data_IF_775759046062
#
_entry.id   IF_775759046062
#
_cell.length_a   1.000
_cell.length_b   1.000
_cell.length_c   1.000
_cell.angle_alpha   90.00
_cell.angle_beta   90.00
_cell.angle_gamma   90.00
#
_symmetry.space_group_name_H-M   'P 1'
#
loop_
_entity.id
_entity.type
_entity.pdbx_description
1 polymer ?
2 water ?
#
# COMPACT_ATOMS: atom_id res chain seq x y z
N UNK A 6 13.18 -9.35 9.09
CA UNK A 6 14.31 -8.58 8.61
C UNK A 6 14.60 -8.82 7.11
N UNK A 7 13.59 -9.30 6.37
CA UNK A 7 13.62 -9.37 4.92
C UNK A 7 12.52 -8.50 4.37
N UNK A 8 12.74 -7.92 3.21
CA UNK A 8 11.75 -7.09 2.55
C UNK A 8 11.01 -7.91 1.49
N UNK A 9 9.69 -8.05 1.63
CA UNK A 9 8.89 -8.82 0.68
C UNK A 9 8.14 -7.91 -0.26
N UNK A 10 8.16 -8.25 -1.55
CA UNK A 10 7.35 -7.60 -2.57
C UNK A 10 6.35 -8.63 -3.09
N UNK A 11 5.05 -8.29 -2.98
CA UNK A 11 3.95 -9.26 -3.13
C UNK A 11 3.06 -8.82 -4.28
N UNK A 12 2.91 -9.67 -5.29
CA UNK A 12 1.91 -9.33 -6.31
C UNK A 12 2.24 -8.12 -7.14
N UNK A 13 1.18 -7.43 -7.54
CA UNK A 13 1.31 -6.24 -8.37
C UNK A 13 0.98 -6.51 -9.83
N UNK A 14 1.40 -5.55 -10.64
CA UNK A 14 1.08 -5.58 -12.07
C UNK A 14 2.32 -5.27 -12.90
N UNK A 15 2.53 -6.10 -13.92
CA UNK A 15 3.64 -5.89 -14.86
C UNK A 15 3.03 -5.47 -16.19
N UNK A 16 3.02 -4.18 -16.48
CA UNK A 16 2.40 -3.65 -17.71
C UNK A 16 3.38 -3.45 -18.83
N UNK A 17 4.54 -4.09 -18.77
CA UNK A 17 5.48 -4.09 -19.89
C UNK A 17 5.01 -4.99 -21.04
N UNK A 21 1.80 -6.91 -19.28
CA UNK A 21 0.35 -6.87 -19.18
C UNK A 21 -0.03 -8.09 -18.34
N UNK A 22 0.50 -8.15 -17.13
CA UNK A 22 0.37 -9.33 -16.30
C UNK A 22 -0.02 -8.96 -14.87
N UNK A 23 -1.08 -9.57 -14.38
CA UNK A 23 -1.42 -9.50 -12.96
C UNK A 23 -0.67 -10.61 -12.23
N UNK A 24 0.06 -10.25 -11.18
CA UNK A 24 1.08 -11.12 -10.60
C UNK A 24 0.57 -11.82 -9.35
N UNK A 25 0.84 -13.10 -9.27
CA UNK A 25 0.78 -13.81 -7.99
C UNK A 25 2.16 -14.10 -7.41
N UNK A 26 3.23 -13.72 -8.11
CA UNK A 26 4.54 -14.04 -7.60
C UNK A 26 4.94 -13.11 -6.46
N UNK A 27 5.94 -13.56 -5.70
CA UNK A 27 6.40 -12.90 -4.48
C UNK A 27 7.91 -12.99 -4.44
N UNK A 28 8.59 -11.90 -4.13
CA UNK A 28 10.03 -12.01 -3.98
C UNK A 28 10.48 -11.30 -2.72
N UNK A 29 11.65 -11.68 -2.22
CA UNK A 29 12.12 -11.07 -0.99
C UNK A 29 13.58 -10.66 -1.13
N UNK A 30 13.87 -9.53 -0.49
CA UNK A 30 15.15 -8.82 -0.58
C UNK A 30 15.90 -8.94 0.74
N UNK A 31 17.17 -9.32 0.67
CA UNK A 31 18.06 -9.40 1.83
C UNK A 31 19.04 -8.23 1.74
N UNK A 32 18.95 -7.25 2.64
CA UNK A 32 19.91 -6.14 2.61
C UNK A 32 21.32 -6.57 2.84
N UNK A 33 21.56 -7.74 3.44
CA UNK A 33 22.93 -8.19 3.65
C UNK A 33 23.57 -8.69 2.35
N UNK A 34 22.79 -9.22 1.41
CA UNK A 34 23.32 -9.63 0.11
C UNK A 34 22.97 -8.69 -1.02
N UNK A 35 22.02 -7.75 -0.83
CA UNK A 35 21.52 -6.89 -1.90
C UNK A 35 21.00 -7.70 -3.08
N UNK A 36 20.20 -8.71 -2.77
CA UNK A 36 19.70 -9.63 -3.79
C UNK A 36 18.24 -9.89 -3.55
N UNK A 37 17.48 -10.03 -4.63
CA UNK A 37 16.06 -10.39 -4.59
C UNK A 37 15.89 -11.83 -5.04
N UNK A 38 15.09 -12.59 -4.29
CA UNK A 38 14.83 -14.00 -4.56
C UNK A 38 13.33 -14.27 -4.61
N UNK A 39 12.88 -15.04 -5.60
CA UNK A 39 11.48 -15.44 -5.64
C UNK A 39 11.19 -16.50 -4.58
N UNK A 40 10.04 -16.39 -3.92
CA UNK A 40 9.57 -17.44 -3.02
C UNK A 40 8.23 -17.99 -3.53
N UNK A 41 7.48 -18.70 -2.68
CA UNK A 41 6.26 -19.32 -3.16
C UNK A 41 5.26 -18.28 -3.63
N UNK A 42 4.58 -18.50 -4.75
CA UNK A 42 3.56 -17.58 -5.23
C UNK A 42 2.25 -17.76 -4.46
N UNK A 43 1.47 -16.69 -4.46
CA UNK A 43 0.12 -16.77 -3.90
C UNK A 43 -0.83 -17.64 -4.67
N UNK A 44 -1.92 -17.99 -3.98
CA UNK A 44 -3.01 -18.71 -4.61
C UNK A 44 -3.72 -17.92 -5.67
N UNK A 45 -3.65 -16.58 -5.60
CA UNK A 45 -4.44 -15.68 -6.42
C UNK A 45 -3.52 -14.59 -6.94
N UNK A 46 -3.65 -14.26 -8.23
CA UNK A 46 -3.04 -13.02 -8.74
C UNK A 46 -3.68 -11.79 -8.12
N UNK A 47 -2.85 -10.85 -7.65
CA UNK A 47 -3.38 -9.67 -6.94
C UNK A 47 -2.59 -8.40 -7.30
N UNK A 48 -3.17 -7.55 -8.14
CA UNK A 48 -2.68 -6.19 -8.39
C UNK A 48 -3.40 -5.23 -7.44
N UNK A 49 -2.71 -4.19 -6.99
CA UNK A 49 -3.35 -3.26 -6.05
C UNK A 49 -3.68 -3.95 -4.73
N UNK A 50 -2.78 -4.82 -4.27
CA UNK A 50 -2.95 -5.66 -3.09
C UNK A 50 -2.40 -4.94 -1.86
N UNK A 51 -3.06 -5.13 -0.72
CA UNK A 51 -2.54 -4.64 0.55
C UNK A 51 -1.84 -5.75 1.31
N UNK A 52 -0.70 -5.44 1.95
CA UNK A 52 0.02 -6.45 2.72
C UNK A 52 0.49 -5.92 4.06
N UNK A 53 0.46 -6.79 5.07
CA UNK A 53 1.00 -6.44 6.36
C UNK A 53 1.32 -7.72 7.10
N UNK A 54 2.14 -7.56 8.14
CA UNK A 54 2.62 -8.68 8.97
C UNK A 54 1.90 -8.64 10.30
N UNK A 55 1.39 -9.79 10.72
CA UNK A 55 0.74 -9.93 12.01
C UNK A 55 1.09 -11.30 12.56
N UNK A 56 1.62 -11.32 13.79
CA UNK A 56 2.07 -12.57 14.44
C UNK A 56 3.09 -13.31 13.58
N UNK A 57 4.00 -12.53 12.95
CA UNK A 57 5.09 -13.05 12.15
C UNK A 57 4.60 -13.89 10.96
N UNK A 58 3.39 -13.57 10.47
CA UNK A 58 2.87 -14.12 9.23
C UNK A 58 2.56 -12.95 8.30
N UNK A 59 2.74 -13.15 7.00
CA UNK A 59 2.53 -12.11 5.99
C UNK A 59 1.16 -12.27 5.35
N UNK A 60 0.31 -11.26 5.46
CA UNK A 60 -1.03 -11.31 4.91
C UNK A 60 -1.11 -10.51 3.63
N UNK A 61 -1.75 -11.08 2.62
CA UNK A 61 -2.08 -10.40 1.37
C UNK A 61 -3.58 -10.25 1.27
N UNK A 62 -4.01 -9.01 1.07
CA UNK A 62 -5.42 -8.63 1.24
C UNK A 62 -5.96 -8.04 -0.06
N UNK A 63 -7.03 -8.65 -0.60
CA UNK A 63 -7.74 -8.03 -1.74
C UNK A 63 -6.89 -7.94 -2.99
N UNK A 64 -7.09 -6.86 -3.73
CA UNK A 64 -6.46 -6.71 -5.02
C UNK A 64 -7.40 -6.94 -6.18
N UNK A 65 -6.79 -7.04 -7.37
CA UNK A 65 -7.50 -7.20 -8.60
C UNK A 65 -6.80 -8.22 -9.48
N UNK A 66 -7.59 -9.06 -10.17
CA UNK A 66 -7.07 -10.00 -11.16
C UNK A 66 -7.71 -9.62 -12.48
N UNK A 67 -7.02 -8.82 -13.28
CA UNK A 67 -7.53 -8.42 -14.57
C UNK A 67 -7.19 -9.36 -15.71
N UNK A 68 -6.64 -10.53 -15.42
CA UNK A 68 -6.46 -11.53 -16.44
C UNK A 68 -7.82 -12.10 -16.85
N UNK A 69 -7.90 -12.71 -18.05
CA UNK A 69 -9.18 -13.26 -18.51
C UNK A 69 -9.63 -14.48 -17.73
N UNK A 70 -10.49 -14.29 -16.74
CA UNK A 70 -11.03 -15.38 -15.93
C UNK A 70 -12.24 -14.84 -15.18
N UNK A 71 -12.73 -15.60 -14.20
CA UNK A 71 -13.91 -15.21 -13.47
C UNK A 71 -13.70 -14.22 -12.35
N UNK A 72 -12.46 -13.83 -12.06
CA UNK A 72 -12.16 -12.86 -11.01
C UNK A 72 -12.16 -11.44 -11.56
N UNK A 73 -12.49 -10.48 -10.70
CA UNK A 73 -12.19 -9.07 -10.97
C UNK A 73 -11.53 -8.51 -9.71
N UNK A 74 -12.29 -7.75 -8.90
CA UNK A 74 -11.80 -7.21 -7.64
C UNK A 74 -12.09 -8.20 -6.51
N UNK A 75 -11.13 -8.33 -5.62
CA UNK A 75 -11.03 -9.49 -4.74
C UNK A 75 -11.40 -9.16 -3.31
N UNK A 76 -12.21 -10.02 -2.67
CA UNK A 76 -12.30 -9.96 -1.20
C UNK A 76 -11.48 -11.05 -0.52
N UNK A 77 -10.84 -11.92 -1.30
CA UNK A 77 -10.07 -12.98 -0.66
C UNK A 77 -8.83 -12.42 0.03
N UNK A 78 -8.38 -13.18 1.02
CA UNK A 78 -7.20 -12.87 1.84
C UNK A 78 -6.37 -14.15 1.98
N UNK A 79 -5.04 -14.02 1.92
CA UNK A 79 -4.21 -15.19 2.18
C UNK A 79 -3.04 -14.82 3.07
N UNK A 80 -2.40 -15.86 3.60
CA UNK A 80 -1.42 -15.75 4.67
C UNK A 80 -0.19 -16.57 4.29
N UNK A 81 0.99 -15.98 4.43
CA UNK A 81 2.23 -16.67 4.10
C UNK A 81 3.01 -16.97 5.37
N UNK A 82 3.42 -18.22 5.51
CA UNK A 82 4.30 -18.66 6.61
C UNK A 82 5.68 -18.91 6.05
N UNK A 83 6.69 -18.14 6.44
CA UNK A 83 8.03 -18.36 5.91
C UNK A 83 8.60 -19.70 6.31
N UNK A 84 8.10 -20.33 7.37
CA UNK A 84 8.66 -21.63 7.76
C UNK A 84 8.24 -22.74 6.81
N UNK A 85 7.04 -22.66 6.25
CA UNK A 85 6.56 -23.66 5.32
C UNK A 85 6.70 -23.20 3.87
N UNK A 86 6.92 -21.91 3.64
CA UNK A 86 6.94 -21.33 2.30
C UNK A 86 5.67 -21.69 1.55
N UNK A 87 4.54 -21.46 2.24
CA UNK A 87 3.20 -21.74 1.72
C UNK A 87 2.28 -20.56 1.99
N UNK A 88 1.40 -20.29 1.02
CA UNK A 88 0.32 -19.33 1.20
C UNK A 88 -0.98 -20.09 1.41
N UNK A 89 -1.75 -19.66 2.39
CA UNK A 89 -3.02 -20.29 2.72
C UNK A 89 -4.14 -19.28 2.72
N UNK A 90 -5.27 -19.63 2.13
CA UNK A 90 -6.43 -18.76 2.23
C UNK A 90 -6.94 -18.70 3.66
N UNK A 91 -7.33 -17.49 4.07
CA UNK A 91 -8.00 -17.27 5.36
C UNK A 91 -9.36 -16.62 5.09
N UNK A 92 -10.03 -16.12 6.14
CA UNK A 92 -11.36 -15.53 5.94
C UNK A 92 -11.32 -14.41 4.91
N UNK A 93 -12.20 -14.41 3.93
CA UNK A 93 -12.31 -13.23 3.05
C UNK A 93 -12.96 -12.04 3.76
N UNK A 94 -12.64 -10.87 3.24
CA UNK A 94 -13.26 -9.64 3.70
C UNK A 94 -14.75 -9.58 3.40
N UNK A 95 -15.41 -8.67 4.14
CA UNK A 95 -16.81 -8.33 3.85
C UNK A 95 -16.97 -7.68 2.48
N UNK A 96 -15.95 -6.98 2.00
CA UNK A 96 -16.04 -6.18 0.79
C UNK A 96 -14.88 -6.55 -0.12
N UNK A 97 -15.14 -6.57 -1.43
CA UNK A 97 -14.04 -6.62 -2.41
C UNK A 97 -13.30 -5.30 -2.39
N UNK A 98 -11.97 -5.34 -2.37
CA UNK A 98 -11.20 -4.11 -2.33
C UNK A 98 -9.90 -4.26 -3.11
N UNK A 99 -9.71 -3.43 -4.14
CA UNK A 99 -8.38 -3.23 -4.72
C UNK A 99 -7.90 -1.83 -4.38
N UNK A 100 -6.59 -1.63 -4.42
CA UNK A 100 -6.08 -0.35 -3.98
C UNK A 100 -6.38 -0.09 -2.51
N UNK A 101 -6.33 -1.14 -1.71
CA UNK A 101 -6.72 -1.11 -0.30
C UNK A 101 -5.51 -0.81 0.58
N UNK A 102 -5.67 -0.01 1.63
CA UNK A 102 -4.59 0.18 2.58
C UNK A 102 -4.76 -0.78 3.75
N UNK A 103 -3.64 -1.41 4.15
CA UNK A 103 -3.67 -2.44 5.20
C UNK A 103 -2.60 -2.11 6.23
N UNK A 104 -2.96 -2.19 7.52
CA UNK A 104 -1.98 -1.99 8.60
C UNK A 104 -2.48 -2.70 9.84
N UNK A 105 -1.57 -2.93 10.78
CA UNK A 105 -1.85 -3.67 12.02
C UNK A 105 -1.89 -2.70 13.19
N UNK A 106 -2.92 -2.84 14.02
CA UNK A 106 -3.12 -2.01 15.22
C UNK A 106 -3.72 -2.89 16.31
N UNK A 107 -3.06 -2.98 17.47
CA UNK A 107 -3.63 -3.73 18.61
C UNK A 107 -3.96 -5.18 18.25
N UNK A 108 -3.05 -5.85 17.54
CA UNK A 108 -3.19 -7.25 17.19
C UNK A 108 -4.33 -7.52 16.23
N UNK A 109 -4.86 -6.49 15.56
CA UNK A 109 -5.85 -6.66 14.50
C UNK A 109 -5.30 -6.11 13.20
N UNK A 110 -5.68 -6.75 12.11
CA UNK A 110 -5.30 -6.29 10.79
C UNK A 110 -6.45 -5.44 10.24
N UNK A 111 -6.17 -4.18 9.87
CA UNK A 111 -7.20 -3.32 9.30
C UNK A 111 -7.06 -3.21 7.79
N UNK A 112 -8.19 -3.29 7.09
CA UNK A 112 -8.29 -3.00 5.65
C UNK A 112 -9.13 -1.75 5.46
N UNK A 113 -8.54 -0.76 4.78
CA UNK A 113 -9.06 0.62 4.75
C UNK A 113 -9.37 1.00 3.32
N UNK A 114 -10.62 1.36 3.06
CA UNK A 114 -10.97 1.89 1.76
C UNK A 114 -10.74 0.89 0.62
N UNK A 115 -10.36 1.43 -0.53
CA UNK A 115 -10.18 0.65 -1.73
C UNK A 115 -11.30 0.85 -2.72
N UNK A 116 -11.31 -0.02 -3.71
CA UNK A 116 -12.23 0.11 -4.82
C UNK A 116 -12.83 -1.26 -5.11
N UNK A 117 -14.14 -1.31 -5.21
CA UNK A 117 -14.85 -2.50 -5.67
C UNK A 117 -15.35 -2.22 -7.08
N UNK A 118 -14.58 -2.66 -8.08
CA UNK A 118 -14.94 -2.49 -9.47
C UNK A 118 -15.65 -3.66 -10.06
N UNK A 119 -16.09 -4.59 -9.23
CA UNK A 119 -16.84 -5.73 -9.73
C UNK A 119 -18.18 -5.28 -10.32
N UNK A 120 -18.82 -6.12 -11.12
CA UNK A 120 -20.19 -5.82 -11.54
C UNK A 120 -21.11 -5.70 -10.32
N UNK A 121 -22.01 -4.73 -10.38
CA UNK A 121 -22.92 -4.39 -9.30
C UNK A 121 -22.20 -3.84 -8.08
N UNK A 122 -20.88 -3.68 -8.12
CA UNK A 122 -20.16 -2.98 -7.06
C UNK A 122 -19.93 -1.57 -7.54
N UNK A 123 -18.92 -1.42 -8.41
CA UNK A 123 -18.56 -0.17 -9.11
C UNK A 123 -18.40 1.03 -8.15
N UNK A 124 -17.64 0.86 -7.06
CA UNK A 124 -17.54 1.97 -6.12
C UNK A 124 -16.20 2.08 -5.38
N UNK A 125 -15.77 3.32 -5.23
CA UNK A 125 -14.74 3.62 -4.26
C UNK A 125 -15.33 3.64 -2.85
N UNK A 126 -14.54 3.19 -1.89
CA UNK A 126 -15.04 2.80 -0.58
C UNK A 126 -14.54 3.74 0.50
N UNK A 127 -15.43 4.12 1.44
CA UNK A 127 -14.95 4.65 2.72
C UNK A 127 -15.08 3.65 3.85
N UNK A 128 -15.60 2.44 3.58
CA UNK A 128 -15.68 1.44 4.62
C UNK A 128 -14.28 0.96 5.07
N UNK A 129 -14.27 0.40 6.27
CA UNK A 129 -13.07 -0.07 6.93
C UNK A 129 -13.47 -1.33 7.69
N UNK A 130 -12.60 -2.34 7.66
CA UNK A 130 -12.87 -3.57 8.43
C UNK A 130 -11.59 -4.10 9.05
N UNK A 131 -11.75 -4.92 10.08
CA UNK A 131 -10.61 -5.42 10.82
C UNK A 131 -10.71 -6.91 11.02
N UNK A 132 -9.54 -7.54 11.02
CA UNK A 132 -9.41 -8.98 11.03
C UNK A 132 -8.76 -9.43 12.32
N UNK A 133 -9.37 -10.40 12.96
CA UNK A 133 -8.82 -10.98 14.18
C UNK A 133 -8.35 -12.38 13.86
N UNK A 134 -7.04 -12.65 13.91
CA UNK A 134 -6.56 -14.00 13.58
C UNK A 134 -7.01 -15.06 14.55
N UNK A 135 -7.38 -14.69 15.78
CA UNK A 135 -7.83 -15.68 16.76
C UNK A 135 -9.20 -16.21 16.38
N UNK A 136 -10.08 -15.37 15.83
CA UNK A 136 -11.39 -15.81 15.42
C UNK A 136 -11.48 -16.11 13.92
N UNK A 137 -10.48 -15.67 13.15
CA UNK A 137 -10.49 -15.78 11.68
C UNK A 137 -11.77 -15.13 11.12
N UNK A 138 -12.04 -13.92 11.57
CA UNK A 138 -13.20 -13.16 11.09
C UNK A 138 -12.86 -11.71 10.86
N UNK A 139 -13.52 -11.13 9.85
CA UNK A 139 -13.47 -9.71 9.51
C UNK A 139 -14.73 -9.02 10.00
N UNK A 140 -14.56 -7.87 10.65
CA UNK A 140 -15.67 -7.06 11.14
C UNK A 140 -15.58 -5.64 10.61
N UNK A 141 -16.68 -5.12 10.08
CA UNK A 141 -16.72 -3.70 9.71
C UNK A 141 -16.63 -2.82 10.95
N UNK A 142 -15.92 -1.71 10.81
CA UNK A 142 -15.86 -0.69 11.87
C UNK A 142 -16.33 0.65 11.29
N UNK A 143 -16.07 1.75 11.99
CA UNK A 143 -16.58 3.02 11.50
C UNK A 143 -15.99 3.35 10.13
N UNK A 144 -16.79 3.89 9.18
CA UNK A 144 -16.22 4.32 7.93
C UNK A 144 -15.51 5.67 8.00
N UNK A 145 -14.62 5.87 7.04
CA UNK A 145 -13.91 7.15 6.95
C UNK A 145 -14.85 8.28 6.49
N UNK A 146 -14.39 9.49 6.66
CA UNK A 146 -15.16 10.66 6.16
C UNK A 146 -15.15 10.70 4.64
N UNK A 147 -14.10 10.16 3.99
CA UNK A 147 -13.95 10.26 2.55
C UNK A 147 -13.69 8.88 1.97
N UNK A 148 -14.33 8.60 0.83
CA UNK A 148 -14.01 7.40 0.06
C UNK A 148 -12.60 7.54 -0.50
N UNK A 149 -11.78 6.50 -0.34
CA UNK A 149 -10.38 6.58 -0.78
C UNK A 149 -9.95 5.22 -1.33
N UNK A 150 -9.56 5.16 -2.60
CA UNK A 150 -8.79 4.02 -3.09
C UNK A 150 -7.37 4.46 -3.42
N UNK A 151 -6.45 3.50 -3.46
CA UNK A 151 -5.06 3.89 -3.62
C UNK A 151 -4.58 4.69 -2.43
N UNK A 152 -5.09 4.33 -1.25
CA UNK A 152 -4.86 5.07 -0.01
C UNK A 152 -3.66 4.47 0.72
N UNK A 153 -2.82 5.31 1.29
CA UNK A 153 -1.71 4.84 2.11
C UNK A 153 -2.13 4.77 3.56
N UNK A 154 -1.75 3.70 4.25
CA UNK A 154 -2.18 3.57 5.64
C UNK A 154 -1.00 3.15 6.50
N UNK A 155 -1.01 3.65 7.73
CA UNK A 155 0.04 3.28 8.68
C UNK A 155 -0.46 3.56 10.09
N UNK A 156 0.21 2.96 11.06
CA UNK A 156 -0.14 3.06 12.47
C UNK A 156 1.01 3.70 13.23
N UNK A 157 0.68 4.64 14.11
CA UNK A 157 1.66 5.30 14.96
C UNK A 157 0.97 5.76 16.23
N UNK A 158 1.56 5.47 17.40
CA UNK A 158 0.98 5.85 18.69
C UNK A 158 -0.45 5.32 18.86
N UNK A 159 -0.70 4.08 18.41
CA UNK A 159 -2.01 3.43 18.58
C UNK A 159 -3.12 4.20 17.87
N UNK A 160 -2.78 4.91 16.79
CA UNK A 160 -3.72 5.55 15.87
C UNK A 160 -3.46 5.06 14.44
N UNK A 161 -4.53 4.89 13.67
CA UNK A 161 -4.47 4.41 12.29
C UNK A 161 -4.71 5.61 11.37
N UNK A 162 -3.77 5.84 10.44
CA UNK A 162 -3.85 6.98 9.53
C UNK A 162 -4.19 6.49 8.14
N UNK A 163 -5.10 7.20 7.48
CA UNK A 163 -5.40 7.01 6.07
C UNK A 163 -4.95 8.28 5.34
N UNK A 164 -4.06 8.12 4.39
CA UNK A 164 -3.31 9.21 3.79
C UNK A 164 -3.65 9.27 2.31
N UNK A 165 -4.19 10.40 1.85
CA UNK A 165 -4.40 10.59 0.43
C UNK A 165 -5.37 9.58 -0.17
N UNK A 166 -5.10 9.20 -1.40
CA UNK A 166 -5.99 8.30 -2.11
C UNK A 166 -6.81 9.02 -3.16
N UNK A 167 -7.78 8.29 -3.69
CA UNK A 167 -8.57 8.74 -4.82
C UNK A 167 -10.03 8.45 -4.54
N UNK A 168 -10.87 9.47 -4.62
CA UNK A 168 -12.30 9.22 -4.66
C UNK A 168 -12.71 9.27 -6.12
N UNK A 169 -12.87 8.08 -6.73
CA UNK A 169 -13.21 8.01 -8.14
C UNK A 169 -14.68 7.97 -8.45
N UNK A 170 -15.53 8.25 -7.47
CA UNK A 170 -16.92 8.49 -7.77
C UNK A 170 -17.01 9.45 -8.95
N UNK A 171 -17.82 9.16 -9.96
CA UNK A 171 -17.79 9.99 -11.17
C UNK A 171 -18.09 11.46 -10.91
N UNK A 172 -18.96 11.76 -9.94
CA UNK A 172 -19.30 13.14 -9.60
C UNK A 172 -18.33 13.75 -8.60
N UNK A 173 -17.42 12.95 -8.05
CA UNK A 173 -16.38 13.43 -7.15
C UNK A 173 -15.03 13.52 -7.84
N UNK A 174 -14.51 12.37 -8.28
CA UNK A 174 -13.25 12.28 -9.03
C UNK A 174 -12.18 13.21 -8.51
N UNK A 175 -11.65 12.90 -7.35
CA UNK A 175 -10.72 13.76 -6.64
C UNK A 175 -9.54 12.95 -6.19
N UNK A 176 -8.33 13.42 -6.52
CA UNK A 176 -7.12 12.91 -5.88
C UNK A 176 -6.86 13.72 -4.62
N UNK A 177 -6.65 13.03 -3.50
CA UNK A 177 -6.74 13.65 -2.21
C UNK A 177 -5.40 14.03 -1.63
N UNK A 178 -5.32 15.23 -1.05
CA UNK A 178 -4.26 15.50 -0.09
C UNK A 178 -4.72 15.39 1.36
N UNK A 179 -5.99 15.10 1.59
CA UNK A 179 -6.43 15.03 2.99
C UNK A 179 -5.95 13.75 3.66
N UNK A 180 -5.99 13.77 4.98
CA UNK A 180 -5.47 12.71 5.84
C UNK A 180 -6.43 12.57 7.01
N UNK A 181 -6.80 11.35 7.37
CA UNK A 181 -7.66 11.17 8.52
C UNK A 181 -7.08 10.11 9.43
N UNK A 182 -7.54 10.14 10.67
CA UNK A 182 -6.93 9.43 11.77
C UNK A 182 -8.03 8.66 12.52
N UNK A 183 -7.82 7.36 12.75
CA UNK A 183 -8.81 6.52 13.43
C UNK A 183 -8.30 6.15 14.81
N UNK A 184 -9.14 6.36 15.82
CA UNK A 184 -8.83 5.97 17.18
C UNK A 184 -9.68 4.76 17.52
N UNK A 185 -9.11 3.58 17.70
CA UNK A 185 -9.92 2.41 18.05
C UNK A 185 -10.66 2.55 19.37
N UNK A 186 -10.17 3.40 20.26
CA UNK A 186 -10.85 3.57 21.55
C UNK A 186 -12.20 4.24 21.38
N UNK A 187 -12.32 5.15 20.41
CA UNK A 187 -13.57 5.84 20.15
C UNK A 187 -14.31 5.32 18.92
N UNK A 188 -13.65 4.54 18.06
CA UNK A 188 -14.21 4.12 16.76
C UNK A 188 -14.68 5.31 15.93
N UNK A 189 -13.82 6.35 15.86
CA UNK A 189 -14.12 7.58 15.15
C UNK A 189 -12.93 7.94 14.28
N UNK A 190 -13.22 8.46 13.09
CA UNK A 190 -12.24 9.00 12.16
C UNK A 190 -12.29 10.53 12.18
N UNK A 191 -11.11 11.15 12.32
CA UNK A 191 -10.97 12.60 12.39
C UNK A 191 -10.00 13.08 11.32
N UNK A 192 -10.35 14.18 10.65
CA UNK A 192 -9.42 14.77 9.72
C UNK A 192 -8.29 15.48 10.46
N UNK A 193 -7.07 15.31 9.96
CA UNK A 193 -5.90 16.00 10.52
C UNK A 193 -5.23 16.81 9.42
N UNK A 194 -3.97 17.21 9.59
CA UNK A 194 -3.35 18.13 8.63
C UNK A 194 -3.26 17.47 7.26
N UNK A 195 -3.61 18.17 6.18
CA UNK A 195 -3.44 17.61 4.84
C UNK A 195 -2.00 17.71 4.34
N UNK A 196 -1.68 16.82 3.40
CA UNK A 196 -0.38 16.90 2.75
C UNK A 196 -0.22 18.12 1.89
N UNK A 197 1.05 18.38 1.56
CA UNK A 197 1.38 19.41 0.60
C UNK A 197 0.90 19.07 -0.79
N UNK A 198 0.90 17.80 -1.15
CA UNK A 198 0.60 17.36 -2.50
C UNK A 198 -0.52 16.34 -2.46
N UNK A 199 -1.44 16.43 -3.43
CA UNK A 199 -2.44 15.37 -3.59
C UNK A 199 -1.75 14.11 -4.09
N UNK A 200 -2.06 12.97 -3.48
CA UNK A 200 -1.39 11.72 -3.84
C UNK A 200 -2.33 10.53 -3.74
N UNK A 201 -2.59 9.88 -4.87
CA UNK A 201 -3.18 8.54 -4.83
C UNK A 201 -2.14 7.51 -5.26
N UNK A 202 -2.35 6.25 -4.89
CA UNK A 202 -1.29 5.27 -5.15
C UNK A 202 -0.01 5.59 -4.40
N UNK A 203 -0.15 6.14 -3.20
CA UNK A 203 0.96 6.64 -2.39
C UNK A 203 1.43 5.54 -1.45
N UNK A 204 2.74 5.45 -1.24
CA UNK A 204 3.27 4.53 -0.25
C UNK A 204 3.47 5.26 1.07
N UNK A 205 3.06 4.60 2.18
CA UNK A 205 3.18 5.23 3.49
C UNK A 205 3.85 4.24 4.45
N UNK A 206 4.82 4.75 5.22
CA UNK A 206 5.45 3.92 6.24
C UNK A 206 5.90 4.82 7.38
N UNK A 207 6.23 4.20 8.50
CA UNK A 207 6.60 4.91 9.71
C UNK A 207 8.08 4.67 9.96
N UNK A 208 8.82 5.74 10.17
CA UNK A 208 10.24 5.65 10.44
C UNK A 208 10.58 6.74 11.45
N UNK A 209 11.19 6.35 12.57
CA UNK A 209 11.60 7.30 13.61
C UNK A 209 10.41 8.14 14.06
N UNK A 210 9.24 7.50 14.21
CA UNK A 210 8.06 8.14 14.77
C UNK A 210 7.56 9.27 13.87
N UNK A 211 7.86 9.12 12.58
CA UNK A 211 7.31 10.03 11.56
C UNK A 211 6.62 9.19 10.50
N UNK A 212 5.53 9.72 9.93
CA UNK A 212 4.88 9.03 8.81
C UNK A 212 5.49 9.58 7.52
N UNK A 213 5.91 8.71 6.63
CA UNK A 213 6.40 9.18 5.32
C UNK A 213 5.42 8.82 4.21
N UNK A 214 5.07 9.81 3.40
CA UNK A 214 4.24 9.62 2.22
C UNK A 214 5.15 9.73 1.02
N UNK A 215 5.23 8.65 0.25
CA UNK A 215 6.26 8.45 -0.77
C UNK A 215 5.59 8.36 -2.14
N UNK A 216 5.96 9.26 -3.05
CA UNK A 216 5.50 9.14 -4.44
C UNK A 216 3.99 9.24 -4.55
N UNK A 217 3.42 8.44 -5.46
CA UNK A 217 2.01 8.49 -5.78
C UNK A 217 1.75 9.23 -7.07
N UNK A 218 0.52 9.71 -7.19
CA UNK A 218 0.00 10.28 -8.44
C UNK A 218 -0.91 11.45 -8.08
N UNK A 219 -0.62 12.61 -8.65
CA UNK A 219 -1.51 13.77 -8.50
C UNK A 219 -2.33 13.86 -9.79
N UNK A 220 -3.55 13.33 -9.74
CA UNK A 220 -4.45 13.31 -10.88
C UNK A 220 -5.39 14.51 -10.96
N UNK A 221 -5.11 15.58 -10.21
CA UNK A 221 -5.91 16.79 -10.32
C UNK A 221 -5.71 17.46 -11.71
N UNK A 222 -6.65 18.30 -12.12
CA UNK A 222 -6.51 18.92 -13.46
C UNK A 222 -5.22 19.71 -13.56
N UNK A 223 -4.38 19.35 -14.54
CA UNK A 223 -3.10 20.03 -14.78
C UNK A 223 -2.22 19.99 -13.53
N UNK A 224 -2.31 18.88 -12.80
CA UNK A 224 -1.53 18.66 -11.61
C UNK A 224 -0.21 18.00 -11.93
N UNK A 225 0.38 17.40 -10.91
CA UNK A 225 1.77 16.95 -11.08
C UNK A 225 1.89 15.57 -11.74
N UNK A 226 0.82 14.77 -11.78
CA UNK A 226 0.80 13.37 -12.29
C UNK A 226 1.78 12.53 -11.48
N UNK A 227 2.72 11.81 -12.10
CA UNK A 227 3.57 10.88 -11.33
C UNK A 227 4.55 11.63 -10.45
N UNK A 228 4.71 11.16 -9.20
CA UNK A 228 5.44 11.92 -8.20
C UNK A 228 6.73 11.24 -7.80
N UNK A 229 7.83 12.01 -7.76
CA UNK A 229 9.02 11.55 -7.03
C UNK A 229 9.15 12.23 -5.67
N UNK A 230 8.23 13.09 -5.32
CA UNK A 230 8.38 13.81 -4.07
C UNK A 230 7.96 12.95 -2.89
N UNK A 231 8.43 13.35 -1.73
CA UNK A 231 8.28 12.61 -0.48
C UNK A 231 7.99 13.63 0.61
N UNK A 232 7.02 13.35 1.48
CA UNK A 232 6.78 14.25 2.60
C UNK A 232 6.59 13.45 3.88
N UNK A 233 6.83 14.11 4.99
CA UNK A 233 6.77 13.39 6.26
C UNK A 233 5.90 14.16 7.25
N UNK A 234 5.21 13.39 8.07
CA UNK A 234 4.23 13.90 9.01
C UNK A 234 4.70 13.60 10.42
N UNK A 235 4.71 14.62 11.26
CA UNK A 235 5.01 14.42 12.68
C UNK A 235 3.71 14.57 13.47
N UNK A 236 3.21 13.52 14.11
CA UNK A 236 1.96 13.67 14.85
C UNK A 236 2.09 14.65 15.99
N UNK A 237 3.31 14.88 16.48
CA UNK A 237 3.47 15.84 17.57
C UNK A 237 3.16 17.25 17.11
N UNK A 238 3.56 17.62 15.90
CA UNK A 238 3.29 18.95 15.37
C UNK A 238 2.04 19.01 14.51
N UNK A 239 1.52 17.86 14.07
CA UNK A 239 0.39 17.81 13.13
C UNK A 239 0.66 18.65 11.89
N UNK A 240 1.82 18.40 11.28
CA UNK A 240 2.18 19.11 10.05
C UNK A 240 3.01 18.21 9.15
N UNK A 241 2.96 18.52 7.85
CA UNK A 241 3.65 17.77 6.80
C UNK A 241 4.77 18.62 6.23
N UNK A 242 5.93 18.01 6.04
CA UNK A 242 7.11 18.68 5.46
C UNK A 242 7.67 17.86 4.32
N UNK A 243 8.05 18.54 3.21
CA UNK A 243 8.74 17.85 2.12
C UNK A 243 10.17 17.53 2.52
N UNK A 244 10.62 16.33 2.16
CA UNK A 244 12.01 15.92 2.31
C UNK A 244 12.58 15.62 0.92
N UNK A 245 13.74 14.96 0.85
CA UNK A 245 14.39 14.80 -0.45
C UNK A 245 13.54 13.93 -1.38
N UNK A 246 13.45 14.28 -2.66
CA UNK A 246 12.72 13.43 -3.61
C UNK A 246 13.51 12.19 -4.04
N UNK A 247 12.76 11.17 -4.43
CA UNK A 247 13.35 9.96 -5.02
C UNK A 247 14.05 10.23 -6.33
N UNK A 248 14.90 9.26 -6.68
CA UNK A 248 15.54 9.25 -8.00
C UNK A 248 14.54 9.09 -9.13
N UNK A 249 13.45 8.37 -8.90
CA UNK A 249 12.48 8.01 -9.91
C UNK A 249 11.09 8.42 -9.45
N UNK A 250 10.27 8.90 -10.36
CA UNK A 250 8.85 9.07 -10.04
C UNK A 250 8.17 7.71 -9.93
N UNK A 251 7.39 7.50 -8.87
CA UNK A 251 6.78 6.18 -8.63
C UNK A 251 5.34 6.35 -8.19
N UNK A 252 4.40 5.97 -9.04
CA UNK A 252 3.00 5.86 -8.69
C UNK A 252 2.67 4.40 -8.40
N UNK A 253 1.73 4.14 -7.49
CA UNK A 253 1.44 2.76 -7.17
C UNK A 253 2.62 2.05 -6.56
N UNK A 254 3.38 2.77 -5.71
CA UNK A 254 4.65 2.29 -5.17
C UNK A 254 4.39 1.61 -3.84
N UNK A 255 5.21 0.62 -3.53
CA UNK A 255 5.14 -0.05 -2.23
C UNK A 255 6.32 0.41 -1.40
N UNK A 256 6.08 0.61 -0.10
CA UNK A 256 7.14 1.06 0.79
C UNK A 256 7.13 0.27 2.09
N UNK A 257 8.30 0.17 2.70
CA UNK A 257 8.43 -0.40 4.03
C UNK A 257 9.74 0.05 4.62
N UNK A 258 9.90 -0.15 5.92
CA UNK A 258 11.09 0.26 6.65
C UNK A 258 11.83 -0.98 7.14
N UNK A 259 13.14 -1.02 6.90
CA UNK A 259 14.00 -2.14 7.28
C UNK A 259 15.35 -1.58 7.72
N UNK A 260 15.80 -1.96 8.91
CA UNK A 260 17.05 -1.44 9.48
C UNK A 260 17.12 0.09 9.44
N UNK A 261 16.00 0.73 9.78
CA UNK A 261 15.90 2.19 9.90
C UNK A 261 16.15 2.89 8.57
N UNK A 262 15.89 2.20 7.46
CA UNK A 262 15.91 2.80 6.13
C UNK A 262 14.54 2.59 5.51
N UNK A 263 14.13 3.57 4.72
CA UNK A 263 12.84 3.53 4.06
C UNK A 263 13.03 3.06 2.63
N UNK A 264 12.38 1.96 2.26
CA UNK A 264 12.51 1.40 0.91
C UNK A 264 11.30 1.74 0.06
N UNK A 265 11.55 2.21 -1.16
CA UNK A 265 10.52 2.44 -2.18
C UNK A 265 10.69 1.42 -3.30
N UNK A 266 9.65 0.63 -3.56
CA UNK A 266 9.76 -0.57 -4.38
C UNK A 266 8.82 -0.45 -5.58
N UNK A 267 9.38 -0.51 -6.79
CA UNK A 267 8.49 -0.62 -7.93
C UNK A 267 7.69 0.64 -8.21
N UNK A 268 6.49 0.43 -8.70
CA UNK A 268 5.60 1.52 -9.12
C UNK A 268 5.58 1.67 -10.63
N UNK A 269 4.94 2.76 -11.08
CA UNK A 269 4.88 3.07 -12.51
C UNK A 269 5.12 4.55 -12.70
N UNK A 270 5.59 4.89 -13.89
CA UNK A 270 5.90 6.27 -14.26
C UNK A 270 5.33 6.49 -15.65
N UNK A 271 5.21 7.75 -16.05
CA UNK A 271 4.76 8.03 -17.42
C UNK A 271 5.86 7.76 -18.43
N UNK A 272 5.43 7.47 -19.66
CA UNK A 272 6.35 7.23 -20.76
C UNK A 272 5.65 7.69 -22.03
N UNK A 273 6.38 7.84 -23.13
CA UNK A 273 5.75 8.37 -24.35
C UNK A 273 4.63 7.46 -24.85
N UNK A 274 4.69 6.17 -24.54
CA UNK A 274 3.70 5.20 -24.99
C UNK A 274 2.65 4.86 -23.94
N UNK A 275 2.69 5.54 -22.79
CA UNK A 275 1.70 5.34 -21.74
C UNK A 275 2.37 5.30 -20.38
N UNK A 276 2.53 4.11 -19.83
CA UNK A 276 3.21 3.92 -18.55
C UNK A 276 4.35 2.94 -18.67
N UNK A 277 5.39 3.17 -17.87
CA UNK A 277 6.47 2.22 -17.67
C UNK A 277 6.32 1.66 -16.27
N UNK A 278 6.31 0.34 -16.15
CA UNK A 278 6.25 -0.31 -14.84
C UNK A 278 7.66 -0.70 -14.38
N UNK A 279 7.93 -0.47 -13.11
CA UNK A 279 9.30 -0.40 -12.61
C UNK A 279 9.69 -1.64 -11.83
N UNK A 280 10.90 -2.14 -12.08
CA UNK A 280 11.46 -3.12 -11.16
C UNK A 280 12.54 -2.52 -10.26
N UNK A 281 12.79 -1.22 -10.39
CA UNK A 281 13.84 -0.62 -9.60
C UNK A 281 13.38 -0.38 -8.17
N UNK A 282 14.35 -0.23 -7.28
CA UNK A 282 14.16 -0.11 -5.83
C UNK A 282 15.15 0.93 -5.32
N UNK A 283 14.69 1.81 -4.41
CA UNK A 283 15.64 2.73 -3.81
C UNK A 283 15.36 2.85 -2.32
N UNK A 284 16.37 3.32 -1.59
CA UNK A 284 16.20 3.46 -0.15
C UNK A 284 16.65 4.81 0.34
N UNK A 285 15.96 5.26 1.38
CA UNK A 285 16.11 6.59 1.95
C UNK A 285 16.73 6.48 3.34
N UNK A 286 17.78 7.27 3.61
CA UNK A 286 18.39 7.38 4.92
C UNK A 286 18.01 8.72 5.51
N UNK A 287 17.23 8.78 6.59
CA UNK A 287 16.89 10.08 7.20
C UNK A 287 18.12 10.82 7.72
N UNK A 288 19.18 10.11 8.07
CA UNK A 288 20.36 10.77 8.60
C UNK A 288 21.06 11.59 7.53
N UNK A 289 20.98 11.17 6.27
CA UNK A 289 21.60 11.92 5.19
C UNK A 289 20.59 12.64 4.32
N UNK A 290 19.30 12.34 4.46
CA UNK A 290 18.27 12.88 3.58
C UNK A 290 18.59 12.56 2.11
N UNK A 291 19.00 11.33 1.83
CA UNK A 291 19.36 10.96 0.46
C UNK A 291 18.73 9.63 0.09
N UNK A 292 18.38 9.50 -1.19
CA UNK A 292 17.83 8.27 -1.74
C UNK A 292 18.89 7.60 -2.61
N UNK A 293 19.07 6.29 -2.42
CA UNK A 293 20.02 5.52 -3.21
C UNK A 293 19.35 4.31 -3.82
N UNK A 294 19.62 4.07 -5.10
CA UNK A 294 19.13 2.87 -5.76
C UNK A 294 19.86 1.63 -5.22
N UNK A 295 19.11 0.54 -5.05
CA UNK A 295 19.69 -0.74 -4.66
C UNK A 295 19.31 -1.75 -5.74
N UNK A 296 19.47 -3.04 -5.47
CA UNK A 296 19.28 -4.03 -6.51
C UNK A 296 17.83 -4.04 -6.99
N UNK A 297 17.59 -4.14 -8.29
CA UNK A 297 16.21 -4.23 -8.79
C UNK A 297 15.61 -5.62 -8.61
N UNK A 298 14.28 -5.63 -8.62
CA UNK A 298 13.50 -6.82 -8.40
C UNK A 298 13.64 -7.70 -9.65
N UNK A 299 13.32 -8.99 -9.52
CA UNK A 299 13.23 -9.85 -10.70
C UNK A 299 12.14 -9.44 -11.68
N UNK A 300 11.04 -8.89 -11.19
CA UNK A 300 9.85 -8.57 -11.95
C UNK A 300 9.49 -7.10 -11.74
N UNK A 301 9.07 -6.43 -12.83
CA UNK A 301 8.45 -5.11 -12.72
C UNK A 301 7.10 -5.23 -12.04
N UNK A 302 6.84 -4.35 -11.06
CA UNK A 302 5.61 -4.44 -10.26
C UNK A 302 5.13 -3.05 -9.91
N UNK A 303 3.92 -2.70 -10.34
CA UNK A 303 3.20 -1.56 -9.75
C UNK A 303 2.01 -2.09 -8.96
N UNK A 304 1.45 -1.25 -8.09
CA UNK A 304 0.36 -1.78 -7.25
C UNK A 304 0.82 -2.95 -6.41
N UNK A 305 2.06 -2.90 -5.93
CA UNK A 305 2.73 -4.01 -5.27
C UNK A 305 2.62 -3.84 -3.77
N UNK A 306 2.38 -4.94 -3.06
CA UNK A 306 2.36 -4.90 -1.59
C UNK A 306 3.76 -5.16 -1.06
N UNK A 307 4.18 -4.35 -0.08
CA UNK A 307 5.54 -4.44 0.45
C UNK A 307 5.46 -4.44 1.99
N UNK A 308 6.20 -5.35 2.61
CA UNK A 308 6.25 -5.45 4.06
C UNK A 308 7.53 -6.17 4.45
N UNK A 309 7.90 -6.02 5.73
CA UNK A 309 9.12 -6.58 6.27
C UNK A 309 8.76 -7.70 7.24
N UNK A 310 9.41 -8.84 7.07
CA UNK A 310 9.17 -9.98 7.96
C UNK A 310 10.51 -10.67 8.20
#
# INVERSE_FOLDING_TARGET
GSHMNRLLYAVGGYDGSPDGHTHLNSVECYDPETNEWSLVAPMNTRRSGVGVAVLNRLLYAVGGYDGSPDGHTHLNSVECYDPETNEWSLVAPMNTRRSGVGVAVLNRLLYAVGGYDGSPDGHTHLNSVECYDPETNEWSLVAPMNTRRSGVGVAVLNRLLYAVGGYDGSPDGHTHLNSVECYDPETNEWSLVAPMNTRRSGVGVAVLNRLLYAVGGYDGSPDGHTHLNSVECYDPETNEWSLVAPMNTRRSGVGVAVLNRLLYAVGGYDGSPDGHTHLNSVECYDPETNEWSLVAPMNTRRSGVGVAVL
#
